data_IF_378992352759
#
_entry.id   IF_378992352759
#
_cell.length_a   1.000
_cell.length_b   1.000
_cell.length_c   1.000
_cell.angle_alpha   90.00
_cell.angle_beta   90.00
_cell.angle_gamma   90.00
#
_symmetry.space_group_name_H-M   'P 1'
#
loop_
_entity.id
_entity.type
_entity.pdbx_description
1 polymer ?
#
# COMPACT_ATOMS: atom_id res chain seq x y z
N UNK A 1 8.54 -66.81 -44.20
CA UNK A 1 7.62 -66.10 -43.67
C UNK A 1 8.38 -64.27 -43.35
N UNK A 2 8.31 -63.68 -44.02
CA UNK A 2 8.42 -61.96 -43.76
C UNK A 2 7.41 -61.31 -43.63
N UNK A 3 7.67 -61.05 -42.45
CA UNK A 3 6.61 -59.75 -41.73
C UNK A 3 7.04 -58.23 -41.88
N UNK A 4 6.06 -57.94 -42.90
CA UNK A 4 6.09 -55.64 -42.58
C UNK A 4 5.71 -55.47 -41.98
N UNK A 5 6.61 -54.31 -41.41
CA UNK A 5 5.85 -53.44 -40.49
C UNK A 5 4.91 -52.26 -40.76
N UNK A 6 3.74 -52.46 -40.04
CA UNK A 6 2.76 -50.85 -40.49
C UNK A 6 3.08 -49.72 -40.26
N UNK A 7 2.69 -48.74 -41.01
CA UNK A 7 3.11 -47.18 -41.35
C UNK A 7 1.89 -46.78 -40.33
N UNK A 8 2.68 -46.21 -38.99
CA UNK A 8 1.30 -45.03 -38.04
C UNK A 8 1.20 -44.08 -38.56
N UNK A 9 0.25 -43.35 -39.21
CA UNK A 9 -0.03 -42.05 -39.85
C UNK A 9 0.05 -41.15 -38.26
N UNK A 10 1.16 -39.49 -38.70
CA UNK A 10 1.28 -38.82 -38.04
C UNK A 10 0.34 -37.83 -37.92
N UNK A 11 -0.76 -37.75 -36.85
CA UNK A 11 -1.68 -36.35 -36.84
C UNK A 11 -0.72 -35.35 -36.25
N UNK A 12 -0.52 -33.89 -37.02
CA UNK A 12 0.18 -32.89 -36.91
C UNK A 12 -0.97 -32.14 -36.24
N UNK A 13 -1.18 -31.99 -35.03
CA UNK A 13 -1.57 -30.78 -34.39
C UNK A 13 -0.93 -29.00 -35.00
N UNK A 14 -2.09 -28.34 -35.24
CA UNK A 14 -1.95 -26.60 -35.90
C UNK A 14 -1.34 -26.44 -34.34
N UNK A 15 0.22 -25.45 -34.75
CA UNK A 15 1.31 -25.65 -34.17
C UNK A 15 0.17 -23.46 -33.79
N UNK A 16 -0.66 -23.41 -32.86
CA UNK A 16 -1.17 -21.79 -32.38
C UNK A 16 0.08 -20.85 -32.09
N UNK A 17 0.57 -19.96 -32.90
CA UNK A 17 1.63 -19.22 -32.83
C UNK A 17 1.41 -18.39 -31.01
N UNK A 18 2.09 -18.65 -30.41
CA UNK A 18 2.00 -17.67 -28.96
C UNK A 18 2.50 -15.98 -29.19
N UNK A 19 1.83 -15.55 -29.35
CA UNK A 19 1.83 -14.10 -28.88
C UNK A 19 2.55 -13.89 -28.13
N UNK A 20 3.67 -13.70 -28.86
CA UNK A 20 5.37 -12.56 -28.39
C UNK A 20 4.11 -11.79 -26.44
N UNK A 21 4.72 -11.89 -26.12
CA UNK A 21 4.49 -10.99 -24.82
C UNK A 21 6.24 -10.22 -24.74
N UNK A 22 5.71 -8.69 -24.93
CA UNK A 22 7.40 -8.06 -24.43
C UNK A 22 8.24 -8.76 -23.68
N UNK A 23 9.33 -9.12 -23.72
CA UNK A 23 10.22 -9.44 -22.85
C UNK A 23 10.73 -8.38 -21.93
N UNK A 24 11.30 -8.46 -21.11
CA UNK A 24 11.35 -7.36 -20.02
C UNK A 24 12.43 -5.82 -20.41
N UNK A 25 13.26 -6.20 -21.89
CA UNK A 25 14.27 -5.60 -21.90
C UNK A 25 13.22 -4.42 -23.13
N UNK A 26 11.93 -5.01 -23.80
CA UNK A 26 11.04 -4.34 -24.40
C UNK A 26 10.41 -3.09 -23.73
N UNK A 27 10.03 -3.65 -22.24
CA UNK A 27 9.32 -2.64 -21.48
C UNK A 27 10.17 -1.60 -20.70
N UNK A 28 11.28 -1.79 -20.37
CA UNK A 28 12.46 -0.94 -20.42
C UNK A 28 12.42 -0.33 -21.22
N UNK A 29 13.00 -0.25 -22.80
CA UNK A 29 12.72 0.62 -23.88
C UNK A 29 11.58 1.48 -23.72
N UNK A 30 10.29 0.87 -23.36
CA UNK A 30 9.08 1.82 -23.33
C UNK A 30 9.54 2.90 -22.62
N UNK A 31 9.32 2.39 -21.10
CA UNK A 31 9.78 3.18 -20.24
C UNK A 31 11.01 4.43 -20.33
N UNK A 32 12.28 3.52 -21.15
CA UNK A 32 12.88 4.79 -21.46
C UNK A 32 12.35 5.82 -22.46
N UNK A 33 11.63 5.24 -23.29
CA UNK A 33 11.30 5.96 -24.51
C UNK A 33 9.88 7.17 -23.93
N UNK A 34 8.75 6.74 -22.86
CA UNK A 34 8.18 7.96 -22.65
C UNK A 34 8.64 8.84 -21.22
N UNK A 35 10.17 8.44 -21.06
CA UNK A 35 10.76 9.71 -20.20
C UNK A 35 11.91 10.82 -21.37
N UNK A 36 11.68 9.86 -22.37
CA UNK A 36 12.65 10.63 -24.03
C UNK A 36 11.29 11.67 -24.12
N UNK A 37 10.41 10.98 -24.59
CA UNK A 37 8.72 12.33 -25.14
C UNK A 37 8.90 13.26 -23.88
N UNK A 38 9.05 12.69 -22.31
CA UNK A 38 8.80 13.70 -21.38
C UNK A 38 9.61 14.77 -21.39
N UNK A 39 11.05 14.52 -21.39
CA UNK A 39 12.13 15.29 -21.78
C UNK A 39 12.36 16.03 -22.92
N UNK A 40 11.05 15.86 -24.21
CA UNK A 40 11.39 16.60 -25.60
C UNK A 40 9.70 17.61 -25.34
N UNK A 41 9.06 17.18 -24.11
CA UNK A 41 7.78 17.92 -23.99
C UNK A 41 8.48 19.34 -23.54
N UNK A 42 9.67 18.82 -22.04
CA UNK A 42 9.95 20.01 -21.15
C UNK A 42 11.00 21.14 -22.07
N UNK A 43 11.59 20.48 -23.45
CA UNK A 43 12.12 21.63 -24.53
C UNK A 43 11.45 21.90 -24.95
N UNK A 44 10.02 21.78 -25.81
CA UNK A 44 9.66 22.80 -26.50
C UNK A 44 8.54 23.94 -25.54
N UNK A 45 8.66 23.72 -24.40
CA UNK A 45 8.00 24.62 -23.46
C UNK A 45 8.61 26.19 -24.53
N UNK A 46 7.75 27.05 -25.18
CA UNK A 46 7.79 27.86 -25.70
C UNK A 46 8.29 28.74 -24.78
N UNK A 47 9.80 29.37 -24.95
CA UNK A 47 10.83 30.30 -24.04
C UNK A 47 9.46 32.07 -24.34
N UNK A 48 8.44 31.72 -22.42
CA UNK A 48 7.59 33.04 -22.39
C UNK A 48 8.83 34.19 -22.84
N UNK A 49 8.42 35.25 -23.88
CA UNK A 49 8.97 36.58 -23.81
C UNK A 49 9.43 36.75 -22.44
N UNK A 50 10.10 37.50 -22.29
CA UNK A 50 10.54 38.44 -21.41
C UNK A 50 8.88 39.38 -20.52
N UNK A 51 8.78 39.43 -20.11
CA UNK A 51 7.55 40.00 -18.94
C UNK A 51 8.14 41.37 -18.81
N UNK A 52 7.68 42.53 -19.90
CA UNK A 52 8.44 43.47 -19.60
C UNK A 52 7.73 44.05 -18.49
N UNK A 53 8.40 45.00 -17.38
CA UNK A 53 8.17 45.62 -16.32
C UNK A 53 7.38 46.03 -16.28
N UNK A 54 6.23 46.12 -15.74
CA UNK A 54 4.84 46.80 -15.68
C UNK A 54 5.08 48.06 -14.63
N UNK A 55 5.26 49.02 -15.06
CA UNK A 55 5.16 50.27 -14.70
C UNK A 55 4.44 50.38 -13.28
N UNK A 56 4.60 50.29 -11.80
CA UNK A 56 3.38 50.40 -10.89
C UNK A 56 2.97 52.08 -10.52
N UNK A 57 2.28 52.17 -10.69
CA UNK A 57 2.07 53.89 -10.78
C UNK A 57 2.68 54.18 -8.97
N UNK A 58 2.87 55.04 -9.11
CA UNK A 58 2.98 55.18 -7.70
C UNK A 58 2.71 55.69 -6.43
N UNK A 59 1.93 54.79 -5.66
CA UNK A 59 1.12 55.56 -4.63
C UNK A 59 0.98 56.97 -4.20
N UNK A 60 -0.01 57.50 -4.08
CA UNK A 60 -0.03 58.78 -4.14
C UNK A 60 -0.85 58.91 -2.57
N UNK A 61 0.09 59.50 -2.12
CA UNK A 61 -0.06 59.70 -0.58
C UNK A 61 -1.24 60.64 -0.33
N UNK A 62 -2.86 59.90 0.56
CA UNK A 62 -3.65 60.42 1.22
C UNK A 62 -2.86 60.90 2.50
N UNK A 63 -3.39 62.24 2.96
CA UNK A 63 -3.43 62.84 4.10
C UNK A 63 -4.51 62.22 5.00
N UNK A 64 -4.24 61.92 5.93
CA UNK A 64 -4.72 61.59 7.41
C UNK A 64 -5.92 62.43 7.44
N UNK A 65 -7.29 62.27 7.99
CA UNK A 65 -7.81 62.50 8.74
C UNK A 65 -7.92 61.89 9.78
N UNK A 66 -8.14 63.28 10.73
CA UNK A 66 -7.68 62.96 12.24
C UNK A 66 -9.30 62.90 12.72
N UNK A 67 -9.57 61.81 13.24
CA UNK A 67 -11.57 62.04 14.27
C UNK A 67 -12.70 61.01 14.01
N UNK A 68 -12.88 60.50 15.10
CA UNK A 68 -13.79 60.48 15.17
C UNK A 68 -15.17 58.86 14.73
N UNK A 69 -15.58 58.29 15.89
CA UNK A 69 -16.94 57.67 15.20
C UNK A 69 -16.64 56.09 14.61
N UNK A 70 -16.69 55.02 15.75
CA UNK A 70 -17.43 53.98 15.61
C UNK A 70 -18.71 54.07 14.75
N UNK A 71 -18.88 52.97 13.82
CA UNK A 71 -20.24 52.21 13.91
C UNK A 71 -19.84 51.11 12.52
N UNK A 72 -20.08 49.72 13.06
CA UNK A 72 -19.97 48.59 12.24
C UNK A 72 -21.29 48.55 11.26
N UNK A 73 -20.38 48.18 10.10
CA UNK A 73 -21.09 47.93 9.01
C UNK A 73 -21.15 46.53 8.70
N UNK A 74 -22.15 45.57 7.75
CA UNK A 74 -22.42 44.24 7.40
C UNK A 74 -21.35 44.32 6.14
N UNK A 75 -21.68 42.54 5.96
CA UNK A 75 -22.28 41.98 4.47
C UNK A 75 -21.97 42.53 3.42
N UNK A 76 -20.56 41.69 2.97
CA UNK A 76 -20.99 41.08 1.61
C UNK A 76 -20.56 39.95 1.44
N UNK A 77 -21.69 39.23 1.18
CA UNK A 77 -21.17 37.93 1.02
C UNK A 77 -21.63 37.60 -0.41
N UNK A 78 -20.12 37.24 -1.48
CA UNK A 78 -20.75 36.74 -2.85
C UNK A 78 -20.85 35.57 -3.10
N UNK A 79 -21.97 35.25 -2.78
CA UNK A 79 -22.40 33.83 -3.69
C UNK A 79 -22.11 33.96 -4.84
N UNK A 80 -21.29 32.65 -5.13
CA UNK A 80 -20.92 31.74 -6.25
C UNK A 80 -21.89 30.89 -6.60
N UNK A 81 -23.31 30.85 -7.20
CA UNK A 81 -23.83 30.18 -7.61
C UNK A 81 -22.89 28.14 -8.11
N UNK A 82 -23.54 27.09 -7.90
CA UNK A 82 -22.88 26.19 -8.45
C UNK A 82 -24.38 25.79 -9.47
N UNK A 83 -24.13 25.57 -10.78
CA UNK A 83 -24.49 24.82 -11.85
C UNK A 83 -24.61 23.19 -11.83
N UNK A 84 -25.46 22.87 -11.23
CA UNK A 84 -26.05 21.60 -10.76
C UNK A 84 -26.66 20.85 -12.26
N UNK A 85 -25.53 20.14 -12.91
CA UNK A 85 -25.55 18.66 -13.74
C UNK A 85 -26.64 17.70 -13.35
N UNK A 86 -27.50 17.86 -13.32
CA UNK A 86 -28.32 16.30 -13.11
C UNK A 86 -28.41 15.26 -14.55
N UNK A 87 -27.42 14.49 -14.21
CA UNK A 87 -27.38 13.36 -14.78
C UNK A 87 -27.79 12.25 -14.29
N UNK A 88 -28.83 11.59 -14.89
CA UNK A 88 -29.89 10.92 -14.67
C UNK A 88 -29.47 9.21 -14.79
N UNK A 89 -29.37 8.80 -13.92
CA UNK A 89 -28.44 6.91 -14.07
C UNK A 89 -29.62 6.32 -14.51
N UNK A 90 -29.63 5.18 -15.26
CA UNK A 90 -30.57 4.27 -15.31
C UNK A 90 -30.99 3.23 -14.34
N UNK A 91 -31.65 2.96 -13.61
CA UNK A 91 -31.68 1.55 -12.62
C UNK A 91 -31.82 0.71 -13.88
N UNK A 92 -30.86 -0.33 -13.39
CA UNK A 92 -31.30 -1.38 -14.07
C UNK A 92 -30.96 -2.59 -12.28
N UNK A 93 -32.47 -3.16 -12.74
CA UNK A 93 -33.34 -4.08 -11.74
C UNK A 93 -32.14 -5.84 -12.15
N UNK A 94 -31.87 -5.99 -11.05
CA UNK A 94 -31.06 -6.87 -10.25
C UNK A 94 -32.19 -7.84 -10.23
N UNK A 95 -31.91 -9.32 -10.50
CA UNK A 95 -32.67 -10.45 -10.40
C UNK A 95 -32.70 -11.07 -9.08
N UNK A 96 -33.31 -11.51 -7.94
CA UNK A 96 -33.11 -12.07 -6.92
C UNK A 96 -32.91 -13.52 -6.88
N UNK A 97 -31.76 -14.46 -7.05
CA UNK A 97 -31.17 -15.61 -7.25
C UNK A 97 -31.67 -16.27 -5.66
N UNK A 98 -33.40 -16.95 -5.36
CA UNK A 98 -33.41 -17.53 -4.37
C UNK A 98 -32.29 -18.99 -4.32
N UNK A 99 -31.65 -18.67 -2.92
CA UNK A 99 -30.49 -19.76 -2.29
C UNK A 99 -31.32 -20.66 -1.49
N UNK A 100 -31.28 -21.67 -1.97
CA UNK A 100 -31.95 -22.95 -0.98
C UNK A 100 -31.10 -23.45 -0.05
N UNK A 101 -31.39 -23.48 1.38
CA UNK A 101 -30.42 -24.42 1.93
C UNK A 101 -30.98 -25.67 2.08
N UNK A 102 -29.70 -26.48 2.37
CA UNK A 102 -30.12 -28.00 2.70
C UNK A 102 -29.81 -27.95 4.20
N UNK A 103 -30.37 -28.90 4.80
CA UNK A 103 -30.78 -29.54 6.07
C UNK A 103 -29.31 -29.72 7.14
N UNK A 104 -29.58 -29.62 7.90
CA UNK A 104 -28.63 -30.48 9.00
C UNK A 104 -28.04 -31.99 8.86
N UNK A 105 -27.24 -31.66 9.63
CA UNK A 105 -27.06 -33.31 10.26
C UNK A 105 -26.87 -33.01 12.22
N UNK A 106 -26.72 -34.12 12.48
CA UNK A 106 -26.72 -34.05 14.04
C UNK A 106 -25.39 -34.93 14.74
N UNK A 107 -25.16 -34.79 16.08
CA UNK A 107 -23.84 -35.42 17.05
C UNK A 107 -23.25 -36.43 16.65
N UNK A 108 -22.21 -35.71 17.57
CA UNK A 108 -20.80 -36.79 18.19
C UNK A 108 -20.96 -36.69 19.16
N UNK A 109 -21.49 -36.86 20.13
CA UNK A 109 -20.67 -37.41 21.64
C UNK A 109 -19.85 -37.89 21.78
N UNK A 110 -18.76 -37.40 22.73
CA UNK A 110 -17.66 -38.23 22.75
C UNK A 110 -17.53 -38.50 24.25
N UNK A 111 -17.17 -39.99 25.10
CA UNK A 111 -17.07 -39.87 26.23
C UNK A 111 -16.19 -39.50 26.91
N UNK A 112 -16.39 -38.91 27.84
CA UNK A 112 -15.18 -38.35 29.65
C UNK A 112 -14.53 -39.83 29.87
N UNK A 113 -13.17 -40.08 29.74
CA UNK A 113 -12.74 -41.21 30.58
C UNK A 113 -12.05 -39.90 31.20
N UNK A 114 -12.54 -40.26 32.61
CA UNK A 114 -11.87 -40.15 34.05
C UNK A 114 -10.93 -40.63 34.20
N UNK A 115 -9.93 -40.37 35.10
CA UNK A 115 -8.85 -41.47 35.94
C UNK A 115 -7.37 -41.13 35.60
N UNK A 116 -6.64 -39.89 36.11
CA UNK A 116 -5.04 -40.88 36.76
C UNK A 116 -4.69 -40.19 38.07
N UNK A 117 -4.72 -40.00 39.12
CA UNK A 117 -4.45 -39.62 40.26
C UNK A 117 -3.10 -40.18 40.28
N UNK A 118 -1.99 -39.43 40.06
CA UNK A 118 -0.59 -39.88 40.57
C UNK A 118 0.36 -38.59 41.45
N UNK A 119 1.20 -39.61 42.45
CA UNK A 119 1.52 -38.98 43.54
C UNK A 119 2.84 -38.09 43.87
N UNK A 120 2.79 -36.98 45.04
CA UNK A 120 3.81 -35.95 45.34
C UNK A 120 4.83 -36.59 44.89
N UNK A 121 6.14 -35.92 43.86
CA UNK A 121 7.02 -35.79 44.59
C UNK A 121 7.86 -34.40 44.49
N UNK A 122 8.53 -34.39 46.06
CA UNK A 122 9.14 -32.96 46.34
C UNK A 122 10.23 -32.54 45.24
N UNK A 123 10.65 -31.42 45.13
CA UNK A 123 11.68 -30.28 45.08
C UNK A 123 12.44 -30.81 43.75
N UNK A 124 11.78 -30.16 42.81
CA UNK A 124 12.60 -29.30 41.63
C UNK A 124 12.56 -28.17 41.40
N UNK A 125 13.76 -27.48 40.73
CA UNK A 125 13.62 -26.35 40.61
C UNK A 125 12.68 -26.03 39.49
N UNK A 126 11.57 -24.91 39.75
CA UNK A 126 10.32 -24.61 39.02
C UNK A 126 11.13 -24.28 37.46
N UNK A 127 10.66 -24.87 36.64
CA UNK A 127 10.73 -24.72 35.09
C UNK A 127 10.27 -23.84 34.79
N UNK A 128 11.18 -22.65 34.57
CA UNK A 128 10.42 -21.08 34.17
C UNK A 128 9.48 -21.13 33.17
N UNK A 129 8.24 -21.20 33.22
CA UNK A 129 7.85 -21.23 32.50
C UNK A 129 7.73 -20.15 30.81
N UNK A 130 8.10 -21.22 29.58
CA UNK A 130 8.11 -20.27 28.59
C UNK A 130 7.27 -19.01 28.39
N UNK A 131 8.19 -17.85 28.46
CA UNK A 131 7.09 -16.73 28.41
C UNK A 131 6.27 -16.67 26.99
N UNK A 132 5.55 -16.94 27.38
CA UNK A 132 4.60 -17.04 25.84
C UNK A 132 4.35 -15.96 26.07
N UNK A 133 5.24 -15.01 24.94
CA UNK A 133 4.83 -14.21 23.68
C UNK A 133 3.13 -13.53 23.36
N UNK A 134 2.78 -12.83 23.53
CA UNK A 134 2.04 -12.20 23.38
C UNK A 134 1.08 -12.64 22.29
N UNK A 135 -0.11 -13.42 21.63
CA UNK A 135 -0.34 -13.34 20.34
C UNK A 135 -1.04 -12.51 19.61
N UNK A 136 -0.31 -11.73 18.81
CA UNK A 136 -0.94 -10.77 18.03
C UNK A 136 -1.67 -10.82 17.32
N UNK A 137 -2.92 -10.28 17.12
CA UNK A 137 -3.74 -10.56 16.22
C UNK A 137 -3.74 -10.25 14.80
N UNK A 138 -3.96 -11.17 13.64
CA UNK A 138 -4.02 -10.58 12.30
C UNK A 138 -5.27 -9.08 12.05
N UNK A 139 -4.61 -8.33 11.17
CA UNK A 139 -5.05 -7.09 10.76
C UNK A 139 -4.76 -6.09 11.92
N UNK A 140 -3.59 -6.37 12.82
CA UNK A 140 -3.82 -5.25 13.90
C UNK A 140 -2.47 -4.18 13.67
N UNK A 141 -2.70 -2.81 14.26
CA UNK A 141 -0.89 -2.40 13.67
C UNK A 141 -1.31 -1.68 14.92
N UNK A 142 0.25 -1.46 15.34
CA UNK A 142 0.84 -0.79 16.53
C UNK A 142 1.47 -0.20 16.28
N UNK A 143 1.80 1.54 16.74
CA UNK A 143 2.62 2.89 16.32
C UNK A 143 3.28 2.59 18.27
N UNK A 144 4.50 2.77 17.98
CA UNK A 144 5.66 3.54 19.08
C UNK A 144 6.18 4.27 18.53
N UNK A 145 6.10 5.35 19.22
CA UNK A 145 7.09 6.26 19.96
C UNK A 145 8.25 6.15 20.23
N UNK A 146 9.74 5.83 19.34
CA UNK A 146 11.05 5.60 19.44
C UNK A 146 11.82 7.16 20.61
N UNK A 147 11.94 7.72 19.86
CA UNK A 147 12.29 9.03 20.27
C UNK A 147 12.21 10.06 19.21
N UNK A 148 12.45 11.56 20.01
CA UNK A 148 11.37 13.21 19.64
C UNK A 148 11.01 12.58 17.91
N UNK A 149 12.09 12.49 17.01
CA UNK A 149 11.77 12.20 15.50
C UNK A 149 11.83 10.98 15.18
N UNK A 150 11.61 9.99 15.52
CA UNK A 150 11.71 8.77 15.20
C UNK A 150 10.26 8.02 15.75
N UNK A 151 9.28 7.62 14.89
CA UNK A 151 7.92 6.43 14.80
C UNK A 151 8.49 5.20 14.39
N UNK A 152 7.89 4.35 14.93
CA UNK A 152 7.33 3.02 14.49
C UNK A 152 6.53 2.29 14.31
N UNK A 153 6.02 1.69 13.27
CA UNK A 153 4.99 1.24 12.85
C UNK A 153 4.99 0.08 12.39
N UNK A 154 4.16 -0.73 13.16
CA UNK A 154 3.94 -2.35 12.75
C UNK A 154 2.49 -2.81 12.66
N UNK A 155 2.53 -3.50 11.58
CA UNK A 155 1.66 -3.98 10.98
C UNK A 155 1.52 -5.55 10.82
N UNK A 156 0.61 -6.21 11.35
CA UNK A 156 1.12 -7.63 11.45
C UNK A 156 -0.41 -8.17 10.47
N UNK A 157 0.30 -8.89 8.88
CA UNK A 157 -0.77 -9.12 7.79
C UNK A 157 -1.25 -10.42 8.08
N UNK A 158 -2.39 -11.14 7.72
CA UNK A 158 -2.55 -12.61 7.79
C UNK A 158 -2.13 -12.92 6.62
N UNK A 159 -1.30 -14.07 6.93
CA UNK A 159 -0.12 -14.90 6.23
C UNK A 159 -0.83 -15.33 4.80
N UNK A 160 -2.44 -16.08 5.02
CA UNK A 160 -2.90 -16.47 4.11
C UNK A 160 -3.16 -15.43 2.91
N UNK A 161 -3.37 -14.36 3.75
CA UNK A 161 -3.18 -12.65 2.26
C UNK A 161 -2.50 -13.15 1.35
N UNK A 162 -1.18 -13.94 1.48
CA UNK A 162 -0.45 -13.74 0.32
C UNK A 162 -0.41 -14.89 -0.78
N UNK A 163 -1.71 -15.62 -0.28
CA UNK A 163 -1.89 -16.88 -1.41
C UNK A 163 -3.02 -16.54 -1.95
N UNK A 164 -4.40 -15.01 -1.57
CA UNK A 164 -5.36 -14.76 -2.23
C UNK A 164 -4.55 -14.00 -3.48
N UNK A 165 -5.97 -13.88 -4.43
CA UNK A 165 -6.01 -13.34 -5.82
C UNK A 165 -5.94 -11.53 -5.56
N UNK A 166 -5.75 -10.95 -4.09
CA UNK A 166 -5.51 -9.78 -4.14
C UNK A 166 -3.96 -9.35 -4.97
N UNK A 167 -4.08 -8.13 -5.54
CA UNK A 167 -3.44 -7.29 -6.17
C UNK A 167 -2.91 -6.36 -4.92
N UNK A 168 -3.76 -6.21 -4.15
CA UNK A 168 -2.94 -4.98 -3.18
C UNK A 168 -3.81 -4.97 -1.46
N UNK A 169 -3.01 -5.06 -0.58
CA UNK A 169 -3.09 -4.87 0.90
C UNK A 169 -2.85 -3.94 1.18
N UNK A 170 -3.72 -3.21 2.20
CA UNK A 170 -4.00 -1.86 2.84
C UNK A 170 -3.36 -2.16 4.40
N UNK A 171 -2.70 -1.71 4.99
CA UNK A 171 -3.21 -1.48 6.60
C UNK A 171 -3.91 -0.81 7.11
N UNK A 172 -4.88 -0.89 8.32
CA UNK A 172 -5.75 0.25 8.93
C UNK A 172 -5.29 1.80 8.77
N UNK A 173 -5.20 2.95 8.55
CA UNK A 173 -4.73 4.36 8.92
C UNK A 173 -4.26 4.16 10.36
N UNK A 174 -3.07 5.35 10.31
CA UNK A 174 -2.27 5.82 11.19
C UNK A 174 -1.73 7.24 11.07
N UNK A 175 -1.44 7.55 12.07
CA UNK A 175 -1.09 8.75 11.97
C UNK A 175 0.61 9.31 12.50
N UNK A 176 0.80 10.43 11.56
CA UNK A 176 2.45 10.52 11.86
C UNK A 176 2.71 11.74 12.20
N UNK A 177 3.44 12.53 13.20
CA UNK A 177 3.08 13.82 13.67
C UNK A 177 4.48 14.37 13.34
N UNK A 178 4.61 15.44 12.12
CA UNK A 178 5.69 15.94 11.76
C UNK A 178 6.28 16.99 12.54
N UNK A 179 7.20 17.25 12.73
CA UNK A 179 8.29 18.16 13.80
C UNK A 179 7.80 19.49 13.18
N UNK A 180 7.37 20.71 14.25
CA UNK A 180 6.66 21.90 13.77
C UNK A 180 5.47 21.99 12.97
N UNK A 181 4.88 21.03 12.58
CA UNK A 181 3.45 20.79 12.27
C UNK A 181 2.77 20.85 13.32
N UNK A 182 1.21 21.19 13.67
CA UNK A 182 0.17 21.42 14.31
C UNK A 182 -0.67 20.16 14.33
N UNK A 183 -1.44 19.92 13.07
CA UNK A 183 -1.79 19.05 12.55
C UNK A 183 -1.26 17.25 12.17
N UNK A 184 -1.39 16.05 12.85
CA UNK A 184 -0.86 15.01 12.26
C UNK A 184 -1.40 14.78 10.54
N UNK A 185 -0.47 13.84 9.66
CA UNK A 185 -0.41 13.47 8.80
C UNK A 185 -1.01 12.18 9.02
N UNK A 186 -2.15 11.84 7.97
CA UNK A 186 -2.64 10.24 7.87
C UNK A 186 -2.25 9.82 6.88
N UNK A 187 -1.74 8.28 6.96
CA UNK A 187 -0.57 7.35 5.93
C UNK A 187 -1.46 5.89 6.53
N UNK A 188 -1.07 5.25 5.47
CA UNK A 188 -1.33 3.48 5.07
C UNK A 188 -0.16 3.22 4.72
N UNK A 189 0.11 1.69 4.77
CA UNK A 189 0.86 1.48 4.54
C UNK A 189 0.39 0.13 3.58
N UNK A 190 1.04 0.02 2.12
CA UNK A 190 0.39 -0.99 1.25
C UNK A 190 1.44 -1.79 0.70
N UNK A 191 0.74 -2.98 0.47
CA UNK A 191 1.40 -4.06 -0.24
C UNK A 191 0.98 -4.08 -1.54
N UNK A 192 1.90 -4.25 -2.67
CA UNK A 192 1.82 -4.54 -3.84
C UNK A 192 1.92 -5.74 -4.35
N UNK A 193 1.26 -6.82 -5.01
CA UNK A 193 1.74 -7.59 -5.40
C UNK A 193 2.76 -7.47 -6.55
N UNK A 194 3.73 -8.24 -6.91
CA UNK A 194 4.68 -8.25 -7.98
C UNK A 194 3.82 -8.34 -9.28
N UNK A 195 3.98 -7.67 -10.21
CA UNK A 195 3.20 -7.64 -11.60
C UNK A 195 4.39 -9.49 -12.44
N UNK A 196 3.64 -10.30 -12.73
CA UNK A 196 4.06 -11.03 -13.16
C UNK A 196 3.15 -11.08 -14.91
N UNK A 197 3.93 -10.54 -16.08
CA UNK A 197 3.58 -10.44 -17.10
C UNK A 197 2.84 -10.96 -18.40
N UNK A 198 2.09 -12.12 -17.60
CA UNK A 198 0.78 -12.71 -17.81
C UNK A 198 -0.45 -11.74 -18.40
N UNK A 199 -1.10 -12.02 -19.63
CA UNK A 199 -2.53 -11.21 -19.48
C UNK A 199 -3.73 -11.45 -18.57
N UNK A 200 -3.26 -12.07 -17.44
CA UNK A 200 -4.36 -12.50 -16.62
C UNK A 200 -3.75 -11.77 -15.23
N UNK A 201 -3.94 -10.19 -14.75
CA UNK A 201 -4.25 -10.06 -13.48
C UNK A 201 -2.36 -9.91 -12.71
N UNK A 202 -2.63 -8.89 -11.77
CA UNK A 202 -1.46 -8.92 -10.73
C UNK A 202 -2.28 -9.33 -9.43
N UNK A 203 -1.74 -10.25 -8.97
CA UNK A 203 -2.09 -11.09 -7.12
C UNK A 203 -1.53 -11.98 -6.64
N UNK A 204 -1.05 -11.78 -5.66
CA UNK A 204 -0.48 -12.82 -5.01
C UNK A 204 -0.39 -13.74 -4.75
N UNK A 205 -1.25 -14.56 -4.96
CA UNK A 205 -1.37 -16.30 -5.47
C UNK A 205 -0.27 -16.49 -6.83
N UNK A 206 -0.55 -15.64 -7.54
CA UNK A 206 0.47 -15.16 -8.97
C UNK A 206 1.75 -14.83 -9.22
N UNK A 207 2.02 -14.12 -8.28
CA UNK A 207 3.50 -13.57 -7.82
C UNK A 207 3.96 -14.56 -6.88
N UNK A 208 3.38 -16.12 -6.48
CA UNK A 208 3.81 -16.48 -5.42
C UNK A 208 4.20 -15.88 -4.22
N UNK A 209 3.22 -14.80 -3.44
CA UNK A 209 3.69 -14.12 -2.50
C UNK A 209 4.46 -13.29 -3.20
N UNK A 210 5.07 -12.74 -3.36
CA UNK A 210 5.77 -11.44 -3.84
C UNK A 210 5.34 -10.16 -3.94
N UNK A 211 5.64 -9.08 -3.60
CA UNK A 211 5.47 -7.70 -3.90
C UNK A 211 6.14 -6.91 -3.44
N UNK A 212 6.03 -5.42 -3.51
CA UNK A 212 6.25 -4.73 -2.81
C UNK A 212 5.78 -3.72 -1.79
N UNK A 213 6.58 -3.13 -1.28
CA UNK A 213 5.52 -1.97 -0.13
C UNK A 213 5.87 -0.63 -0.39
N UNK A 214 4.96 0.17 0.11
CA UNK A 214 4.73 1.50 -0.08
C UNK A 214 4.50 2.09 1.04
N UNK A 215 4.93 3.06 1.74
CA UNK A 215 4.27 4.36 2.54
C UNK A 215 3.61 5.25 1.63
N UNK A 216 2.01 5.22 1.78
CA UNK A 216 1.03 6.42 1.62
C UNK A 216 1.10 7.37 2.18
N UNK A 217 0.72 8.64 1.96
CA UNK A 217 0.06 9.81 2.65
C UNK A 217 -0.91 10.07 1.85
N UNK A 218 -2.12 10.42 3.05
CA UNK A 218 -3.28 10.41 2.53
C UNK A 218 -3.77 12.17 2.72
N UNK A 219 -3.10 12.91 3.38
CA UNK A 219 -3.56 14.21 4.02
C UNK A 219 -2.30 15.21 2.94
N UNK A 220 -3.21 16.50 2.73
CA UNK A 220 -2.03 17.41 2.25
C UNK A 220 -1.58 17.39 2.91
N UNK A 221 0.25 17.85 2.30
CA UNK A 221 1.16 18.29 2.75
C UNK A 221 1.36 19.28 2.33
N UNK A 222 1.72 20.61 3.25
CA UNK A 222 1.83 21.58 2.50
C UNK A 222 3.51 21.86 2.00
N UNK A 223 3.26 22.69 1.49
CA UNK A 223 5.34 22.88 0.72
C UNK A 223 5.98 23.74 1.85
N UNK A 224 7.56 23.08 2.17
CA UNK A 224 8.26 23.17 3.09
C UNK A 224 8.67 22.56 4.18
N UNK A 225 7.79 21.14 4.16
CA UNK A 225 7.60 19.92 5.05
C UNK A 225 8.93 19.62 4.50
N UNK A 226 9.45 18.80 5.39
CA UNK A 226 11.27 18.14 5.42
C UNK A 226 10.67 16.81 5.01
N UNK A 227 11.79 16.38 4.16
CA UNK A 227 11.87 15.00 3.61
C UNK A 227 12.16 13.92 4.64
N UNK A 228 11.51 12.61 4.85
CA UNK A 228 11.27 12.29 5.67
C UNK A 228 12.18 10.77 5.42
N UNK A 229 13.07 10.08 6.47
CA UNK A 229 13.68 8.57 6.01
C UNK A 229 12.97 7.34 6.63
N UNK A 230 12.51 6.77 5.73
CA UNK A 230 11.54 5.42 6.12
C UNK A 230 12.62 4.35 5.85
N UNK A 231 12.23 3.22 7.07
CA UNK A 231 12.74 2.18 6.82
C UNK A 231 12.02 0.95 7.13
N UNK A 232 12.51 -0.07 6.27
CA UNK A 232 11.66 -1.37 6.33
C UNK A 232 11.93 -2.28 6.74
N UNK A 233 11.59 -3.14 7.75
CA UNK A 233 11.82 -4.56 8.22
C UNK A 233 10.79 -5.57 7.94
N UNK A 234 10.73 -6.20 7.57
CA UNK A 234 10.04 -7.74 7.47
C UNK A 234 10.20 -8.98 8.47
N UNK A 235 9.22 -9.46 9.21
CA UNK A 235 9.38 -10.69 10.25
C UNK A 235 10.21 -10.67 11.44
N UNK A 236 10.94 -11.09 11.91
CA UNK A 236 11.59 -11.07 13.29
C UNK A 236 12.72 -10.14 13.14
N UNK A 237 12.84 -9.37 12.25
CA UNK A 237 14.23 -8.14 12.19
C UNK A 237 15.18 -8.78 11.27
N UNK A 238 15.04 -10.01 10.60
CA UNK A 238 16.19 -10.47 9.75
C UNK A 238 16.53 -9.89 8.33
N UNK A 239 15.52 -9.15 7.85
CA UNK A 239 15.71 -8.23 6.76
C UNK A 239 15.55 -6.72 6.86
N UNK A 240 16.06 -5.93 7.33
CA UNK A 240 16.05 -5.12 7.45
C UNK A 240 17.10 -4.28 5.83
N UNK A 241 15.72 -3.10 5.17
CA UNK A 241 16.60 -2.70 4.38
C UNK A 241 17.05 -1.41 4.30
N UNK A 242 18.23 -0.51 3.12
CA UNK A 242 18.54 0.84 2.86
C UNK A 242 17.45 1.90 3.49
N UNK A 243 17.57 2.64 4.13
CA UNK A 243 16.84 3.85 4.53
C UNK A 243 16.67 4.69 2.91
N UNK A 244 15.28 5.05 2.98
CA UNK A 244 14.86 5.69 1.91
C UNK A 244 14.21 6.93 2.24
N UNK A 245 14.91 8.05 1.47
CA UNK A 245 14.68 9.35 1.91
C UNK A 245 13.68 9.94 1.05
N UNK A 246 12.28 10.50 1.47
CA UNK A 246 10.94 10.54 0.76
C UNK A 246 10.66 12.10 0.79
N UNK A 247 9.93 12.85 0.31
CA UNK A 247 9.62 14.22 0.69
C UNK A 247 8.02 13.91 0.07
N UNK A 248 7.05 13.94 0.97
CA UNK A 248 5.43 13.82 0.83
C UNK A 248 4.79 15.14 0.25
N UNK A 249 5.51 16.01 -0.01
CA UNK A 249 4.98 17.34 -0.40
C UNK A 249 4.97 16.93 -2.51
N UNK A 250 6.09 16.68 -2.58
CA UNK A 250 5.99 16.51 -3.53
C UNK A 250 5.66 15.21 -4.66
N UNK A 251 5.07 14.00 -4.02
CA UNK A 251 4.91 12.50 -4.01
C UNK A 251 4.23 12.37 -2.74
N UNK A 252 2.89 11.71 -3.10
CA UNK A 252 2.49 10.93 -1.70
C UNK A 252 2.25 9.67 -1.45
N UNK A 253 3.36 8.64 -1.94
CA UNK A 253 3.45 7.52 -1.91
C UNK A 253 5.07 7.49 -2.14
N UNK A 254 5.64 6.59 -1.14
CA UNK A 254 7.16 6.52 -0.78
C UNK A 254 7.03 4.81 -1.04
N UNK A 255 7.75 4.42 -2.61
CA UNK A 255 7.92 3.04 -2.70
C UNK A 255 9.41 2.68 -1.70
N UNK A 256 9.15 1.18 -1.13
CA UNK A 256 10.16 1.04 -0.04
C UNK A 256 10.18 -0.62 -0.26
N UNK A 257 12.07 -1.03 -0.38
CA UNK A 257 13.13 0.19 -0.99
C UNK A 257 12.81 0.81 -2.44
N UNK A 258 13.18 1.60 -2.69
CA UNK A 258 13.52 2.26 -3.66
C UNK A 258 14.46 0.98 -4.41
N UNK A 259 13.82 0.86 -6.00
CA UNK A 259 14.91 0.43 -7.21
C UNK A 259 14.32 -1.04 -7.26
N UNK A 260 15.18 -2.10 -7.89
CA UNK A 260 15.17 -3.62 -7.80
C UNK A 260 15.14 -3.95 -6.85
N UNK A 261 15.48 -3.68 -5.86
CA UNK A 261 15.11 -4.60 -4.55
C UNK A 261 14.13 -4.53 -3.85
N UNK A 262 12.99 -3.93 -4.22
CA UNK A 262 11.49 -3.61 -3.92
C UNK A 262 10.87 -5.04 -3.96
N UNK A 263 11.25 -6.37 -4.69
CA UNK A 263 10.83 -7.18 -4.75
C UNK A 263 10.86 -8.11 -3.76
N UNK A 264 10.35 -8.34 -2.80
CA UNK A 264 10.16 -8.66 -1.39
C UNK A 264 9.37 -10.32 -1.65
N UNK A 265 9.88 -11.68 -0.86
CA UNK A 265 8.92 -12.73 -0.58
C UNK A 265 8.63 -12.52 1.26
N UNK A 266 7.26 -12.37 0.60
CA UNK A 266 6.38 -12.49 2.00
C UNK A 266 6.45 -13.80 2.53
N UNK A 267 6.17 -14.36 1.83
CA UNK A 267 5.91 -15.86 2.67
C UNK A 267 7.06 -16.40 2.78
N UNK A 268 8.07 -16.68 2.15
CA UNK A 268 9.81 -16.71 2.78
C UNK A 268 9.64 -15.95 4.14
N UNK A 269 9.23 -15.20 4.55
CA UNK A 269 9.40 -14.20 5.42
C UNK A 269 8.20 -14.06 6.84
N UNK A 270 7.44 -15.18 6.38
CA UNK A 270 6.38 -15.76 7.50
C UNK A 270 7.19 -16.80 8.50
N UNK A 271 7.08 -16.55 9.77
CA UNK A 271 7.68 -17.82 10.59
C UNK A 271 6.71 -19.12 10.34
N UNK A 272 7.34 -20.50 11.00
CA UNK A 272 6.80 -21.61 10.51
C UNK A 272 5.59 -21.74 11.21
N UNK A 273 5.02 -21.38 12.56
CA UNK A 273 4.64 -21.23 13.62
C UNK A 273 3.64 -20.03 14.10
N UNK A 274 3.99 -19.02 13.23
CA UNK A 274 3.45 -17.52 12.82
C UNK A 274 2.24 -17.62 11.68
N UNK A 275 0.88 -16.90 12.13
CA UNK A 275 -0.17 -17.11 10.82
C UNK A 275 -0.40 -15.68 10.72
N UNK A 276 0.45 -15.12 11.15
CA UNK A 276 1.08 -13.51 10.79
C UNK A 276 2.38 -13.13 10.17
N UNK A 277 2.65 -12.16 9.69
CA UNK A 277 3.64 -11.34 8.94
C UNK A 277 3.93 -10.43 9.82
N UNK A 278 4.59 -10.22 10.36
CA UNK A 278 5.00 -8.46 10.44
C UNK A 278 5.80 -7.36 9.84
N UNK A 279 4.80 -6.65 9.60
CA UNK A 279 5.72 -5.76 8.39
C UNK A 279 6.07 -4.43 9.84
N UNK A 280 7.66 -3.81 9.76
CA UNK A 280 7.53 -2.89 10.16
C UNK A 280 8.33 -1.82 9.96
N UNK A 281 7.67 -0.30 10.07
CA UNK A 281 8.35 0.99 9.17
C UNK A 281 8.79 1.20 10.59
N UNK A 282 10.28 2.02 9.99
CA UNK A 282 10.46 2.79 11.16
C UNK A 282 11.04 4.51 10.11
N UNK A 283 10.08 5.37 10.85
CA UNK A 283 10.20 7.24 9.99
C UNK A 283 10.85 7.60 10.81
N UNK A 284 11.70 8.23 10.15
CA UNK A 284 12.64 9.62 10.75
C UNK A 284 12.45 10.90 10.38
N UNK A 285 12.17 11.83 10.98
CA UNK A 285 12.02 13.00 10.79
C UNK A 285 12.66 14.10 11.07
#
# INVERSE_FOLDING_TARGET
MQTLPAKAASSSKPRLLHSATPDRWEWDAMVQEEKMIESRSRAERPSQPPVAPVSVPAPVAVPAPAGSAYIPAQACIAQAAPMVSLLTVPTLAIPAVASAMPAAQPGCEYPRLLGSVSPASQGSPKPVSPSVSPRVRPGTLETTHLDENRELVKWYVDATKFDSNSERLLSPEFVLHFPGHAEPFTFRMVILATQTGGKHGAGFKKAKGRGSIELKCSSAVPSGVDSVTALVTIGEGARKQIPTEHNFSDKTCCQLPNGEEADWDFKQSVSRDAKCLEIAVEVHF
#
